data_IF_782386343575
#
_entry.id   IF_782386343575
#
_cell.length_a   1.000
_cell.length_b   1.000
_cell.length_c   1.000
_cell.angle_alpha   90.00
_cell.angle_beta   90.00
_cell.angle_gamma   90.00
#
_symmetry.space_group_name_H-M   'P 1'
#
loop_
_entity.id
_entity.type
_entity.pdbx_description
1 polymer ?
#
# COMPACT_ATOMS: atom_id res chain seq x y z
N UNK A 1 -23.49 -44.55 -12.01
CA UNK A 1 -24.23 -43.34 -10.64
C UNK A 1 -23.59 -43.07 -9.78
N UNK A 2 -22.21 -43.89 -9.02
CA UNK A 2 -21.28 -44.02 -8.23
C UNK A 2 -20.35 -42.73 -8.49
N UNK A 3 -19.99 -42.50 -10.05
CA UNK A 3 -18.84 -40.93 -10.46
C UNK A 3 -19.93 -40.11 -10.61
N UNK A 4 -21.45 -39.58 -10.66
CA UNK A 4 -21.75 -38.66 -10.87
C UNK A 4 -21.99 -38.06 -8.94
N UNK A 5 -22.38 -39.19 -8.14
CA UNK A 5 -22.51 -38.53 -6.61
C UNK A 5 -21.55 -38.38 -6.36
N UNK A 6 -19.86 -38.75 -6.65
CA UNK A 6 -18.61 -38.40 -6.48
C UNK A 6 -18.44 -36.79 -7.16
N UNK A 7 -18.44 -36.50 -8.50
CA UNK A 7 -18.83 -35.14 -8.64
C UNK A 7 -19.68 -33.89 -7.84
N UNK A 8 -20.74 -34.39 -7.05
CA UNK A 8 -21.69 -33.68 -6.49
C UNK A 8 -21.31 -33.41 -5.03
N UNK A 9 -20.32 -34.40 -4.59
CA UNK A 9 -19.59 -34.18 -3.03
C UNK A 9 -18.37 -33.25 -3.31
N UNK A 10 -17.97 -33.31 -4.42
CA UNK A 10 -16.61 -32.07 -4.17
C UNK A 10 -17.33 -30.64 -4.76
N UNK A 11 -18.61 -30.48 -5.50
CA UNK A 11 -18.92 -29.40 -5.41
C UNK A 11 -19.64 -28.48 -4.45
N UNK A 12 -20.14 -29.65 -3.47
CA UNK A 12 -20.52 -29.28 -1.94
C UNK A 12 -19.39 -28.99 -0.94
N UNK A 13 -18.13 -29.36 -0.80
CA UNK A 13 -16.76 -29.03 -0.08
C UNK A 13 -16.81 -27.50 -0.41
N UNK A 14 -16.93 -26.38 -1.39
CA UNK A 14 -16.07 -25.02 -1.90
C UNK A 14 -16.92 -24.21 -1.03
N UNK A 15 -17.86 -24.29 -0.56
CA UNK A 15 -18.94 -23.23 0.17
C UNK A 15 -18.43 -23.21 1.44
N UNK A 16 -17.66 -21.97 1.97
CA UNK A 16 -17.30 -21.15 2.57
C UNK A 16 -16.00 -21.31 3.37
N UNK A 17 -15.14 -21.25 2.49
CA UNK A 17 -13.56 -21.35 2.97
C UNK A 17 -13.37 -19.76 2.89
N UNK A 18 -13.52 -18.87 3.67
CA UNK A 18 -12.89 -17.78 4.83
C UNK A 18 -11.77 -18.05 4.52
N UNK A 19 -10.62 -18.73 4.35
CA UNK A 19 -9.14 -18.73 4.93
C UNK A 19 -8.51 -17.95 4.57
N UNK A 20 -8.64 -16.31 4.29
CA UNK A 20 -7.79 -15.33 4.72
C UNK A 20 -8.18 -14.64 6.49
N UNK A 21 -7.19 -14.52 6.72
CA UNK A 21 -7.39 -14.02 8.27
C UNK A 21 -7.32 -11.88 7.58
N UNK A 22 -8.55 -11.70 7.32
CA UNK A 22 -8.92 -10.04 7.34
C UNK A 22 -9.25 -9.77 8.96
N UNK A 23 -8.16 -9.09 8.88
CA UNK A 23 -8.11 -8.20 10.41
C UNK A 23 -9.01 -6.94 10.34
N UNK A 24 -9.56 -6.70 9.41
CA UNK A 24 -10.69 -5.95 9.09
C UNK A 24 -10.05 -4.47 9.34
N UNK A 25 -10.88 -3.14 9.94
CA UNK A 25 -10.61 -2.01 9.99
C UNK A 25 -10.23 -1.28 9.29
N UNK A 26 -10.75 0.35 9.14
CA UNK A 26 -10.33 1.02 8.41
C UNK A 26 -9.23 2.17 8.78
N UNK A 27 -8.43 3.13 8.42
CA UNK A 27 -7.35 3.65 8.70
C UNK A 27 -8.18 4.73 8.97
N UNK A 28 -7.47 5.00 10.46
CA UNK A 28 -7.93 6.01 11.85
C UNK A 28 -8.21 7.58 11.09
N UNK A 29 -7.81 7.68 9.88
CA UNK A 29 -7.91 9.28 9.19
C UNK A 29 -8.47 9.37 8.73
N UNK A 30 -10.02 8.35 8.19
CA UNK A 30 -10.69 8.18 7.89
C UNK A 30 -12.11 8.81 8.49
N UNK A 31 -11.59 8.97 9.81
CA UNK A 31 -12.82 9.48 10.78
C UNK A 31 -13.19 11.12 10.41
N UNK A 32 -14.21 11.39 10.76
CA UNK A 32 -14.55 12.93 10.85
C UNK A 32 -14.02 13.86 10.81
N UNK A 33 -13.30 13.69 12.04
CA UNK A 33 -12.84 14.45 13.40
C UNK A 33 -11.22 15.20 12.62
N UNK A 34 -10.65 13.78 12.05
CA UNK A 34 -9.58 13.90 11.59
C UNK A 34 -9.55 14.39 10.58
N UNK A 35 -10.65 14.30 9.51
CA UNK A 35 -10.82 15.03 8.35
C UNK A 35 -11.21 16.67 8.43
N UNK A 36 -11.84 16.90 9.24
CA UNK A 36 -12.10 18.18 9.51
C UNK A 36 -10.37 19.21 9.88
N UNK A 37 -9.68 18.33 10.65
CA UNK A 37 -8.10 18.62 11.18
C UNK A 37 -7.71 19.06 9.94
N UNK A 38 -7.78 18.10 9.05
CA UNK A 38 -6.64 18.53 7.73
C UNK A 38 -7.40 19.39 7.27
N UNK A 39 -8.61 19.02 7.08
CA UNK A 39 -9.06 20.67 6.06
C UNK A 39 -8.75 21.82 6.47
N UNK A 40 -8.77 21.86 7.90
CA UNK A 40 -8.14 23.28 8.69
C UNK A 40 -6.28 22.93 8.31
N UNK A 41 -5.67 22.83 8.41
CA UNK A 41 -4.34 22.31 8.80
C UNK A 41 -3.77 22.22 7.31
N UNK A 42 -4.60 22.05 6.65
CA UNK A 42 -3.98 21.89 5.01
C UNK A 42 -2.79 21.29 5.31
N UNK A 43 -2.34 20.47 5.57
CA UNK A 43 -0.63 19.80 5.91
C UNK A 43 -0.99 18.12 5.59
N UNK A 44 -0.56 17.33 5.01
CA UNK A 44 -0.07 16.02 4.77
C UNK A 44 1.15 16.67 4.11
N UNK A 45 2.21 15.99 4.44
CA UNK A 45 3.59 16.35 4.32
C UNK A 45 3.79 14.76 3.16
N UNK A 46 4.08 15.79 1.60
CA UNK A 46 3.50 15.34 0.37
C UNK A 46 5.43 15.21 -0.14
N UNK A 47 5.35 13.71 -0.54
CA UNK A 47 6.88 13.51 -0.91
C UNK A 47 6.50 13.03 -2.59
N UNK A 48 6.85 13.98 -3.78
CA UNK A 48 7.33 14.61 -4.72
C UNK A 48 8.27 13.43 -5.68
N UNK A 49 7.89 11.97 -5.96
CA UNK A 49 9.35 11.82 -6.47
C UNK A 49 9.23 12.26 -8.12
N UNK A 50 10.35 12.08 -8.38
CA UNK A 50 10.91 12.36 -9.52
C UNK A 50 9.80 11.82 -10.64
N UNK A 51 9.62 12.26 -11.81
CA UNK A 51 8.79 11.18 -13.17
C UNK A 51 9.82 10.19 -13.42
N UNK A 52 8.78 9.27 -13.98
CA UNK A 52 9.75 8.13 -14.87
C UNK A 52 9.83 8.24 -15.80
N UNK A 53 10.58 8.30 -16.90
CA UNK A 53 10.64 8.13 -18.26
C UNK A 53 10.68 6.90 -18.71
N UNK A 54 9.20 6.47 -19.16
CA UNK A 54 9.18 5.18 -19.43
C UNK A 54 9.46 4.58 -21.15
N UNK A 55 9.77 5.65 -22.03
CA UNK A 55 10.12 5.91 -23.36
C UNK A 55 11.68 4.90 -22.83
N UNK A 56 12.48 5.73 -21.94
CA UNK A 56 14.31 5.07 -21.74
C UNK A 56 14.16 3.91 -21.37
N UNK A 57 13.27 3.68 -20.34
CA UNK A 57 13.25 2.39 -19.56
C UNK A 57 12.97 1.13 -20.51
N UNK A 58 11.33 1.71 -21.49
CA UNK A 58 11.21 0.19 -22.52
C UNK A 58 12.57 -0.11 -23.46
N UNK A 59 13.29 1.18 -23.76
CA UNK A 59 14.61 0.81 -25.02
C UNK A 59 15.25 -0.44 -23.77
N UNK A 60 15.94 0.24 -22.52
CA UNK A 60 16.93 -0.30 -22.23
C UNK A 60 15.97 -1.89 -21.68
N UNK A 61 15.06 -1.93 -21.25
CA UNK A 61 14.89 -3.17 -21.22
C UNK A 61 14.03 -4.36 -22.39
N UNK A 62 14.53 -4.08 -23.70
CA UNK A 62 14.42 -4.24 -25.28
C UNK A 62 15.96 -4.67 -25.58
N UNK A 63 17.05 -3.92 -24.81
CA UNK A 63 18.67 -4.71 -25.26
C UNK A 63 18.80 -5.59 -23.70
N UNK A 64 18.36 -5.57 -22.40
CA UNK A 64 18.16 -6.55 -21.55
C UNK A 64 17.72 -7.99 -21.95
N UNK A 65 16.66 -7.73 -22.56
CA UNK A 65 15.95 -9.23 -23.16
C UNK A 65 16.52 -9.24 -24.11
N UNK A 66 17.43 -8.90 -25.07
CA UNK A 66 18.40 -9.37 -26.19
C UNK A 66 19.32 -9.61 -25.66
N UNK A 67 19.92 -9.41 -24.34
CA UNK A 67 21.06 -10.24 -23.37
C UNK A 67 20.55 -11.00 -22.85
N UNK A 68 19.28 -12.14 -22.56
CA UNK A 68 18.78 -12.88 -21.85
C UNK A 68 18.55 -12.30 -19.99
N UNK A 69 18.56 -10.86 -19.89
CA UNK A 69 17.93 -10.82 -18.74
C UNK A 69 16.76 -10.75 -18.35
N UNK A 70 16.57 -11.32 -17.33
CA UNK A 70 15.25 -11.23 -17.08
C UNK A 70 14.38 -9.97 -16.62
N UNK A 71 13.06 -9.83 -17.19
CA UNK A 71 12.57 -8.72 -17.37
C UNK A 71 12.47 -7.89 -15.69
N UNK A 72 12.62 -6.55 -15.78
CA UNK A 72 12.52 -5.35 -14.81
C UNK A 72 11.08 -5.31 -13.84
N UNK A 73 10.63 -5.24 -13.12
CA UNK A 73 9.90 -5.83 -12.29
C UNK A 73 9.35 -4.52 -11.52
N UNK A 74 9.87 -3.45 -11.35
CA UNK A 74 9.81 -2.07 -11.16
C UNK A 74 10.95 -1.40 -11.06
N UNK A 75 10.87 -0.02 -10.99
CA UNK A 75 12.01 1.02 -11.52
C UNK A 75 12.43 1.30 -9.92
N UNK A 76 13.22 1.31 -8.96
CA UNK A 76 13.33 1.78 -7.66
C UNK A 76 13.88 3.44 -7.73
N UNK A 77 13.49 3.89 -6.29
CA UNK A 77 13.99 5.50 -5.48
C UNK A 77 14.51 4.81 -4.82
N UNK A 78 15.47 5.40 -4.44
CA UNK A 78 16.34 5.55 -3.21
C UNK A 78 15.72 6.42 -2.61
N UNK A 79 15.56 6.23 -1.28
CA UNK A 79 14.77 7.56 -0.56
C UNK A 79 15.33 6.98 1.11
N UNK A 80 15.06 8.34 1.79
CA UNK A 80 15.42 7.74 3.37
C UNK A 80 14.11 8.68 3.93
N UNK A 81 13.12 8.39 3.91
CA UNK A 81 11.98 8.63 5.25
C UNK A 81 11.63 7.64 6.34
N UNK A 82 11.70 8.51 7.34
CA UNK A 82 10.78 7.85 8.29
C UNK A 82 10.37 8.89 9.38
N UNK A 83 9.88 8.41 10.65
CA UNK A 83 8.84 8.76 11.58
C UNK A 83 9.22 10.27 11.89
N UNK A 84 10.63 10.91 12.31
CA UNK A 84 10.94 11.66 12.67
C UNK A 84 11.64 12.96 11.52
N UNK A 85 11.91 12.32 10.28
CA UNK A 85 11.73 13.27 9.01
C UNK A 85 11.35 13.74 8.26
N UNK A 86 10.17 12.85 8.11
CA UNK A 86 8.95 12.77 7.56
C UNK A 86 7.34 12.63 7.88
N UNK A 87 6.78 12.81 7.13
CA UNK A 87 5.33 13.08 7.18
C UNK A 87 4.61 13.92 8.19
N UNK A 88 3.56 14.14 9.13
CA UNK A 88 3.11 14.51 9.84
C UNK A 88 2.39 13.89 10.66
N UNK A 89 2.92 14.09 12.41
CA UNK A 89 2.05 13.89 13.44
C UNK A 89 1.24 14.33 14.03
N UNK A 90 -0.19 13.62 14.32
CA UNK A 90 -1.16 14.76 14.97
C UNK A 90 -1.28 13.70 16.40
N UNK A 91 -1.05 14.41 17.21
CA UNK A 91 -1.91 14.36 18.61
C UNK A 91 -3.50 13.63 18.80
N UNK A 92 -4.09 12.90 18.98
CA UNK A 92 -5.51 12.63 19.54
C UNK A 92 -5.78 13.13 20.56
N UNK A 93 -7.60 13.18 20.76
CA UNK A 93 -7.86 14.14 22.30
C UNK A 93 -7.69 12.88 22.97
N UNK A 94 -7.43 11.27 23.17
CA UNK A 94 -7.37 10.30 23.65
C UNK A 94 -5.49 9.97 24.57
N UNK A 95 -4.94 10.88 23.76
CA UNK A 95 -3.04 10.68 24.21
C UNK A 95 -2.84 10.11 22.97
N UNK A 96 -3.37 9.26 21.88
CA UNK A 96 -2.70 8.45 20.72
C UNK A 96 -2.45 9.65 19.98
N UNK A 97 -1.30 8.90 18.89
CA UNK A 97 -0.90 9.76 17.72
C UNK A 97 -0.89 8.93 16.39
N UNK A 98 -1.23 10.10 15.70
CA UNK A 98 -1.43 9.24 14.23
C UNK A 98 -0.40 10.49 13.22
N UNK A 99 0.27 9.49 12.85
CA UNK A 99 1.56 9.95 12.02
C UNK A 99 0.81 9.65 10.07
N UNK A 100 1.11 10.06 9.46
CA UNK A 100 0.24 10.27 7.86
C UNK A 100 1.70 11.00 7.02
N UNK A 101 2.20 10.39 5.94
CA UNK A 101 2.62 10.58 5.03
C UNK A 101 2.02 10.47 3.82
N UNK A 102 2.46 11.11 2.71
CA UNK A 102 1.35 11.21 1.01
C UNK A 102 2.68 11.02 0.22
N UNK A 103 3.14 10.02 -0.72
CA UNK A 103 3.80 9.41 -1.20
C UNK A 103 3.31 9.85 -2.74
N UNK A 104 3.70 10.34 -3.80
CA UNK A 104 3.44 10.84 -5.15
C UNK A 104 4.39 10.39 -6.41
N UNK A 105 4.09 9.27 -6.64
CA UNK A 105 4.85 8.94 -8.30
C UNK A 105 4.67 9.34 -9.46
N UNK A 106 4.94 10.33 -9.95
CA UNK A 106 3.68 10.30 -11.71
C UNK A 106 4.51 9.56 -12.32
N UNK A 107 3.36 9.08 -13.22
CA UNK A 107 3.05 7.49 -14.50
C UNK A 107 3.30 6.47 -13.58
N UNK A 108 3.75 6.59 -12.20
CA UNK A 108 3.36 4.74 -11.78
C UNK A 108 2.02 4.00 -12.29
N UNK A 109 1.66 3.24 -12.37
CA UNK A 109 0.70 2.20 -12.08
C UNK A 109 0.50 1.60 -11.12
N UNK A 110 1.85 1.43 -10.23
CA UNK A 110 1.59 0.76 -8.99
C UNK A 110 2.99 1.32 -8.34
N UNK A 111 2.70 1.36 -7.05
CA UNK A 111 4.19 1.41 -5.71
C UNK A 111 4.02 0.52 -5.03
N UNK A 112 5.19 0.00 -4.89
CA UNK A 112 6.00 -0.89 -4.12
C UNK A 112 6.25 0.15 -2.73
N UNK A 113 6.30 -0.15 -1.61
CA UNK A 113 7.14 0.22 -0.77
C UNK A 113 8.16 -0.98 -0.14
N UNK A 114 9.10 -0.12 -0.08
CA UNK A 114 10.14 -1.52 0.73
C UNK A 114 10.26 -0.68 2.26
N UNK A 115 10.85 -1.49 3.43
CA UNK A 115 11.42 -0.85 4.53
C UNK A 115 12.58 -1.43 4.63
N UNK A 116 13.72 -0.39 4.97
CA UNK A 116 14.90 -1.36 5.70
C UNK A 116 14.75 -2.04 6.63
N UNK A 117 14.70 -0.86 7.66
CA UNK A 117 13.89 -1.03 9.06
C UNK A 117 12.20 -0.84 9.76
N UNK A 118 11.97 -2.04 10.12
CA UNK A 118 10.23 -2.03 10.01
C UNK A 118 10.00 -2.28 11.64
N UNK A 119 9.50 -1.64 12.40
CA UNK A 119 9.08 -2.12 13.64
C UNK A 119 7.77 -1.69 14.07
N UNK A 120 6.33 -2.17 13.86
CA UNK A 120 5.48 -1.87 14.44
C UNK A 120 5.22 -2.49 15.99
N UNK A 121 4.55 -1.49 17.13
CA UNK A 121 4.43 -2.14 18.36
C UNK A 121 3.20 -2.88 18.73
N UNK A 122 2.86 -3.89 19.43
CA UNK A 122 1.82 -4.69 19.28
C UNK A 122 0.22 -3.69 19.77
N UNK A 123 0.12 -2.60 19.63
CA UNK A 123 -0.86 -1.97 19.35
C UNK A 123 -1.20 -1.11 18.01
N UNK A 124 0.06 -0.87 17.84
CA UNK A 124 0.25 0.00 16.06
C UNK A 124 -0.43 -0.45 15.38
N UNK A 125 -0.55 0.51 14.49
CA UNK A 125 -1.24 0.05 13.09
C UNK A 125 -0.86 0.68 11.89
N UNK A 126 -0.23 -0.04 10.69
CA UNK A 126 -0.07 0.97 9.92
C UNK A 126 -1.38 0.48 8.70
N UNK A 127 -1.71 1.45 8.05
CA UNK A 127 -2.44 1.68 6.86
C UNK A 127 -1.84 1.90 5.65
N UNK A 128 -1.49 1.46 4.08
CA UNK A 128 -1.23 2.14 3.39
C UNK A 128 -2.85 2.33 2.45
N UNK A 129 -2.95 3.42 2.10
CA UNK A 129 -4.17 3.21 0.42
C UNK A 129 -4.22 4.47 -0.49
N UNK A 130 -4.46 4.52 -1.06
CA UNK A 130 -4.52 5.24 -2.57
C UNK A 130 -5.12 6.76 -1.96
N UNK A 131 -5.11 7.73 -2.80
CA UNK A 131 -5.45 9.34 -2.12
C UNK A 131 -7.07 9.20 -2.48
N UNK A 132 -7.52 8.22 -3.27
CA UNK A 132 -9.37 8.44 -3.33
C UNK A 132 -10.06 7.66 -2.47
N UNK A 133 -9.14 7.33 -1.29
CA UNK A 133 -9.54 6.36 -0.15
C UNK A 133 -10.31 5.27 -0.56
N UNK A 134 -10.37 4.63 -2.13
CA UNK A 134 -11.13 3.56 -2.45
C UNK A 134 -10.60 2.31 -2.29
N UNK A 135 -9.19 2.02 -2.34
CA UNK A 135 -8.36 0.98 -1.66
C UNK A 135 -7.64 1.20 -0.44
N UNK A 136 -7.30 0.43 0.38
CA UNK A 136 -6.41 0.51 1.62
C UNK A 136 -5.90 -1.10 1.92
N UNK A 137 -5.04 -1.51 2.49
CA UNK A 137 -4.48 -2.35 3.19
C UNK A 137 -4.28 -1.92 4.37
N UNK A 138 -3.95 -3.14 5.29
CA UNK A 138 -3.53 -3.29 6.62
C UNK A 138 -1.94 -4.16 6.86
N UNK A 139 -0.95 -4.00 7.44
CA UNK A 139 0.15 -4.55 7.40
C UNK A 139 0.21 -4.94 9.06
#
# INVERSE_FOLDING_TARGET
>A
MKKLTLFFLICLSGVGINAQINIGGKPYSFEKQIVAIRTVKNKIDKIDLPPIDLQKIQTEDKEDEANGIPPRFGFPFKVDLDLSNSGEWIELENGDRLWQLEIHCPAAKSINLLYDEFYLPGKGQLYIYNAKKTHHMWI
#
